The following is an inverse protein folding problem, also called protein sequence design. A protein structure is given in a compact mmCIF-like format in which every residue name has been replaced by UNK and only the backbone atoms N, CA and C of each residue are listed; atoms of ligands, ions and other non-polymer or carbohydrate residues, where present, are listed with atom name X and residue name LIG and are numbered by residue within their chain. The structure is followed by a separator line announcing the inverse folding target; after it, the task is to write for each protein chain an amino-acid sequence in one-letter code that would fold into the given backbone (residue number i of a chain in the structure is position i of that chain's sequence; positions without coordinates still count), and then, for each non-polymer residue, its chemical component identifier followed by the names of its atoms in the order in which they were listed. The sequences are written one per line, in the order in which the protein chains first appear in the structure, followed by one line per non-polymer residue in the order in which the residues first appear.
data_IF_183792862105
#
_entry.id   IF_183792862105
#
_cell.length_a   1.000
_cell.length_b   1.000
_cell.length_c   1.000
_cell.angle_alpha   90.00
_cell.angle_beta   90.00
_cell.angle_gamma   90.00
#
_symmetry.space_group_name_H-M   'P 1'
#
loop_
_entity.id
_entity.type
_entity.pdbx_description
1 polymer ?
#
# COMPACT_ATOMS: atom_id res chain seq x y z
N UNK A 1 25.65 -2.51 8.76
CA UNK A 1 25.31 -2.40 7.44
C UNK A 1 24.01 -2.27 7.08
N UNK A 2 23.06 -1.91 6.45
CA UNK A 2 21.19 -1.84 6.73
C UNK A 2 21.57 -3.33 5.80
N UNK A 3 20.26 -3.98 6.52
CA UNK A 3 20.36 -5.50 5.76
C UNK A 3 19.25 -5.23 5.04
N UNK A 4 19.31 -5.55 3.77
CA UNK A 4 18.51 -5.27 2.64
C UNK A 4 17.32 -5.85 2.75
N UNK A 5 15.79 -5.96 3.32
CA UNK A 5 14.42 -6.74 2.84
C UNK A 5 14.27 -7.10 1.98
N UNK A 6 14.30 -8.34 1.07
CA UNK A 6 14.18 -8.94 -0.30
C UNK A 6 12.47 -9.53 -0.03
N UNK A 7 11.87 -9.42 -1.43
CA UNK A 7 10.61 -9.72 -1.13
C UNK A 7 10.87 -11.70 -1.41
N UNK A 8 10.59 -12.27 -0.27
CA UNK A 8 10.04 -13.68 0.15
C UNK A 8 9.61 -14.44 -0.87
N UNK A 9 9.75 -15.56 -1.18
CA UNK A 9 9.66 -16.44 -1.94
C UNK A 9 8.37 -17.49 -0.74
N UNK A 10 7.47 -17.18 -1.45
CA UNK A 10 6.08 -18.05 -0.56
C UNK A 10 5.43 -19.50 -1.43
N UNK A 11 6.11 -19.11 -2.05
CA UNK A 11 5.97 -20.46 -3.56
C UNK A 11 6.63 -21.08 -3.99
N UNK A 12 7.16 -22.05 -4.48
CA UNK A 12 8.25 -23.11 -5.11
C UNK A 12 8.14 -22.44 -6.62
N UNK A 13 6.44 -22.36 -6.94
CA UNK A 13 6.89 -21.38 -8.45
C UNK A 13 6.41 -19.77 -8.60
N UNK A 14 6.73 -19.15 -7.54
CA UNK A 14 6.46 -17.57 -7.02
C UNK A 14 7.50 -17.03 -8.13
N UNK A 15 7.40 -15.88 -8.78
CA UNK A 15 8.43 -15.17 -9.38
C UNK A 15 8.41 -13.73 -9.38
N UNK A 16 7.09 -12.97 -9.08
CA UNK A 16 7.19 -12.19 -8.55
C UNK A 16 5.80 -11.81 -7.65
N UNK A 17 5.66 -10.77 -6.62
CA UNK A 17 4.46 -10.61 -5.47
C UNK A 17 4.22 -9.04 -5.49
N UNK A 18 3.27 -8.34 -4.85
CA UNK A 18 2.62 -7.17 -4.38
C UNK A 18 2.91 -7.52 -2.73
N UNK A 19 3.24 -5.73 -2.82
CA UNK A 19 3.00 -5.35 -1.41
C UNK A 19 1.16 -5.03 -0.63
N UNK A 20 0.45 -5.85 -0.33
CA UNK A 20 -1.13 -5.55 0.10
C UNK A 20 -0.74 -4.18 1.19
N UNK A 21 -0.46 -4.52 1.88
CA UNK A 21 -0.17 -3.68 3.48
C UNK A 21 1.00 -4.08 4.01
N UNK A 22 1.47 -2.95 4.50
CA UNK A 22 2.63 -2.82 5.53
C UNK A 22 1.95 -2.27 7.11
N UNK A 23 2.43 -3.88 7.45
CA UNK A 23 1.81 -3.88 9.32
C UNK A 23 2.79 -2.98 10.23
N UNK A 24 3.79 -2.83 9.58
CA UNK A 24 5.21 -1.73 10.29
C UNK A 24 5.67 -0.45 9.63
N UNK A 25 5.94 0.04 10.12
CA UNK A 25 6.45 1.80 9.79
C UNK A 25 7.63 1.95 10.15
N UNK A 26 8.48 2.89 9.12
CA UNK A 26 9.85 3.43 9.18
C UNK A 26 9.87 3.92 10.94
N UNK A 27 10.92 3.50 11.23
CA UNK A 27 11.67 3.44 12.93
C UNK A 27 11.19 2.90 13.75
N UNK A 28 10.53 1.71 13.01
CA UNK A 28 9.42 0.35 14.18
C UNK A 28 10.32 -0.62 14.59
N UNK A 29 10.50 -0.90 15.53
CA UNK A 29 11.54 -2.15 16.08
C UNK A 29 10.63 -3.55 15.67
N UNK A 30 11.67 -4.40 14.79
CA UNK A 30 11.29 -5.74 14.11
C UNK A 30 11.72 -6.84 14.82
N UNK A 31 11.12 -8.05 15.26
CA UNK A 31 11.50 -8.69 15.63
C UNK A 31 12.09 -10.07 14.84
N UNK A 32 12.58 -10.91 14.91
CA UNK A 32 12.52 -12.51 14.00
C UNK A 32 10.99 -12.85 14.43
N UNK A 33 10.56 -13.40 13.44
CA UNK A 33 8.81 -13.68 13.82
C UNK A 33 7.73 -12.57 13.74
N UNK A 34 7.95 -11.14 13.73
CA UNK A 34 6.82 -10.68 13.49
C UNK A 34 6.39 -10.62 11.98
N UNK A 35 4.88 -9.99 12.11
CA UNK A 35 4.37 -9.60 10.82
C UNK A 35 4.47 -8.21 10.49
N UNK A 36 5.23 -8.17 9.28
CA UNK A 36 5.47 -6.59 8.66
C UNK A 36 4.97 -6.30 7.72
N UNK A 37 4.42 -7.15 6.84
CA UNK A 37 4.03 -6.51 5.76
C UNK A 37 2.91 -7.95 4.96
N UNK A 38 1.70 -7.61 4.57
CA UNK A 38 0.92 -8.64 3.78
C UNK A 38 0.97 -8.80 2.32
N UNK A 39 1.80 -9.85 1.54
CA UNK A 39 1.69 -10.12 0.04
C UNK A 39 0.62 -10.15 -0.32
N UNK A 40 0.57 -9.71 -1.46
CA UNK A 40 -0.66 -10.44 -2.39
C UNK A 40 0.03 -11.42 -3.47
N UNK A 41 -0.05 -12.27 -3.71
CA UNK A 41 -0.09 -12.94 -5.43
C UNK A 41 -1.46 -13.34 -6.25
N UNK A 42 -1.07 -14.37 -7.25
CA UNK A 42 -2.05 -14.41 -8.07
C UNK A 42 -3.09 -15.25 -7.34
N UNK A 43 -2.27 -15.91 -6.57
CA UNK A 43 -3.02 -17.71 -5.69
C UNK A 43 -3.30 -17.25 -4.60
N UNK A 44 -2.89 -16.35 -3.39
CA UNK A 44 -3.51 -15.84 -2.09
C UNK A 44 -2.35 -14.62 -1.82
N UNK A 45 -2.57 -13.75 -0.71
CA UNK A 45 -2.57 -13.61 0.04
C UNK A 45 -1.71 -13.61 1.63
N UNK A 46 -0.88 -13.59 1.78
CA UNK A 46 -0.26 -14.49 2.92
C UNK A 46 0.59 -12.80 3.72
N UNK A 47 0.67 -13.39 4.93
CA UNK A 47 1.59 -12.39 5.87
C UNK A 47 3.07 -13.08 5.79
N UNK A 48 4.00 -11.77 5.75
CA UNK A 48 5.02 -11.77 5.48
C UNK A 48 5.51 -11.55 6.64
N UNK A 49 6.36 -12.45 7.44
CA UNK A 49 7.13 -12.84 9.11
C UNK A 49 8.53 -12.74 8.21
N UNK A 50 9.01 -11.32 9.29
CA UNK A 50 10.28 -11.17 9.64
C UNK A 50 11.52 -12.71 9.71
N UNK A 51 12.09 -12.39 9.14
CA UNK A 51 13.28 -13.12 9.45
C UNK A 51 14.47 -12.41 9.96
N UNK A 52 15.34 -10.95 10.35
CA UNK A 52 15.71 -10.60 10.68
C UNK A 52 15.10 -9.23 11.43
N UNK A 53 16.11 -9.23 12.60
CA UNK A 53 15.82 -8.45 14.18
C UNK A 53 16.08 -6.98 13.89
N UNK A 54 16.23 -5.77 14.23
CA UNK A 54 16.54 -4.59 14.25
C UNK A 54 15.56 -3.33 13.84
N UNK A 55 15.83 -2.61 13.43
CA UNK A 55 14.86 -1.59 13.19
C UNK A 55 14.51 -1.10 11.68
N UNK A 56 12.75 -0.86 11.57
CA UNK A 56 12.42 -0.53 9.81
C UNK A 56 13.35 0.43 9.73
N UNK A 57 14.05 0.56 8.69
CA UNK A 57 14.85 1.86 8.28
C UNK A 57 14.15 2.75 7.11
N UNK A 58 14.42 2.05 6.13
CA UNK A 58 13.21 2.79 4.39
C UNK A 58 12.24 2.10 4.11
N UNK A 59 11.42 2.01 3.50
CA UNK A 59 10.46 1.13 2.85
C UNK A 59 10.80 1.64 1.17
N UNK A 60 10.88 0.75 0.52
CA UNK A 60 11.03 1.03 -0.90
C UNK A 60 10.37 0.90 -1.88
N UNK A 61 9.45 -0.14 -1.60
CA UNK A 61 8.40 -0.77 -2.68
C UNK A 61 7.21 0.03 -1.33
N UNK A 62 6.44 0.92 -1.68
CA UNK A 62 5.07 1.41 -0.83
C UNK A 62 4.18 0.12 -1.10
N UNK A 63 2.93 0.25 -0.39
CA UNK A 63 1.56 -0.31 0.13
C UNK A 63 0.86 0.10 -1.33
N UNK A 64 0.54 -1.34 -2.11
CA UNK A 64 0.06 -1.03 -3.44
C UNK A 64 1.13 -1.78 -4.48
N UNK A 65 2.24 -1.62 -4.26
CA UNK A 65 3.56 -1.60 -5.48
C UNK A 65 2.79 -3.23 -6.06
N UNK A 66 2.34 -3.70 -6.74
CA UNK A 66 2.71 -4.54 -7.79
C UNK A 66 3.80 -5.08 -8.54
N UNK A 67 4.39 -6.46 -9.10
CA UNK A 67 4.84 -7.10 -10.06
C UNK A 67 6.24 -6.82 -9.01
N UNK A 68 6.48 -6.94 -8.04
CA UNK A 68 7.86 -6.73 -7.38
C UNK A 68 8.36 -8.29 -8.05
N UNK A 69 9.82 -8.81 -7.90
CA UNK A 69 10.07 -9.75 -8.38
C UNK A 69 10.53 -10.65 -6.86
N UNK A 70 11.06 -11.72 -7.21
CA UNK A 70 11.19 -12.94 -6.09
C UNK A 70 12.43 -12.19 -5.68
N UNK A 71 13.22 -12.23 -4.54
CA UNK A 71 14.93 -11.58 -3.82
C UNK A 71 14.68 -9.91 -4.41
N UNK A 72 13.96 -9.12 -4.84
CA UNK A 72 14.07 -7.89 -5.16
C UNK A 72 14.49 -7.37 -3.28
N UNK A 73 14.72 -5.67 -3.16
CA UNK A 73 14.97 -5.08 -2.13
C UNK A 73 13.53 -4.10 -1.96
N UNK A 74 12.99 -4.17 -1.18
CA UNK A 74 11.41 -3.66 -0.87
C UNK A 74 11.48 -2.96 0.31
N UNK A 75 12.35 -3.18 1.14
CA UNK A 75 12.97 -2.37 2.26
C UNK A 75 14.39 -2.33 2.82
N UNK A 76 14.48 -1.89 3.70
CA UNK A 76 16.09 -1.50 4.60
C UNK A 76 15.68 -1.65 6.14
N UNK A 77 16.45 -2.91 6.18
CA UNK A 77 16.51 -2.57 8.04
C UNK A 77 17.79 -2.08 8.69
N UNK A 78 17.51 -1.50 9.71
CA UNK A 78 18.68 -0.78 10.16
C UNK A 78 19.32 -1.41 11.55
N UNK A 79 20.23 -2.02 11.42
CA UNK A 79 20.69 -2.79 12.89
C UNK A 79 20.87 -1.62 14.39
N UNK A 80 21.15 -2.81 15.33
CA UNK A 80 21.10 -1.89 17.13
C UNK A 80 21.98 -1.01 16.53
N UNK A 81 21.49 0.44 16.85
CA UNK A 81 23.25 1.92 16.79
C UNK A 81 23.11 2.10 15.30
N UNK A 82 22.59 2.07 14.32
CA UNK A 82 22.47 2.77 13.33
C UNK A 82 21.26 3.64 12.73
N UNK A 83 21.81 4.89 12.30
CA UNK A 83 20.66 6.12 12.36
C UNK A 83 20.53 6.06 10.59
N UNK A 84 19.30 6.82 9.97
CA UNK A 84 18.68 6.71 8.63
C UNK A 84 20.25 7.69 8.00
N UNK A 85 21.44 7.39 8.50
CA UNK A 85 22.58 7.65 7.31
C UNK A 85 23.33 7.02 7.09
N UNK A 86 22.81 5.14 7.28
CA UNK A 86 23.69 4.22 6.76
C UNK A 86 23.01 3.53 5.32
N UNK A 87 21.92 4.51 5.39
CA UNK A 87 20.72 4.50 4.02
C UNK A 87 21.20 5.03 2.88
N UNK A 88 22.15 5.97 3.16
CA UNK A 88 22.58 6.59 2.35
C UNK A 88 23.95 6.23 1.59
N UNK A 89 24.22 5.12 2.21
CA UNK A 89 25.23 4.07 1.95
C UNK A 89 25.30 2.82 0.97
N UNK A 90 24.44 2.77 0.70
CA UNK A 90 23.54 1.67 -0.31
C UNK A 90 23.12 1.72 -1.20
N UNK A 91 24.18 1.13 -2.17
CA UNK A 91 23.92 1.06 -3.88
C UNK A 91 22.55 0.05 -4.32
N UNK A 92 21.22 0.57 -3.61
CA UNK A 92 20.51 0.18 -4.48
C UNK A 92 20.28 -0.45 -5.93
N UNK A 93 21.33 0.10 -6.75
CA UNK A 93 21.45 -0.44 -8.14
C UNK A 93 22.18 -1.44 -8.15
N UNK A 94 23.01 -1.88 -7.25
CA UNK A 94 23.92 -2.96 -6.93
C UNK A 94 23.10 -4.52 -6.70
N UNK A 95 21.93 -4.34 -5.74
CA UNK A 95 21.18 -5.23 -5.21
C UNK A 95 20.10 -5.51 -5.30
N UNK A 96 19.46 -4.97 -6.89
CA UNK A 96 18.71 -5.25 -7.82
C UNK A 96 19.00 -6.68 -8.69
N UNK A 97 17.63 -7.80 -8.67
CA UNK A 97 18.56 -8.93 -9.75
C UNK A 97 18.29 -8.58 -10.89
N UNK A 98 19.49 -8.24 -11.94
CA UNK A 98 18.99 -7.91 -13.23
C UNK A 98 18.38 -8.17 -14.13
N UNK A 99 17.11 -8.21 -14.11
CA UNK A 99 15.80 -8.54 -15.19
C UNK A 99 15.86 -7.74 -16.17
N UNK A 100 16.28 -7.93 -17.11
CA UNK A 100 16.72 -6.94 -18.36
C UNK A 100 14.88 -6.53 -18.42
N UNK A 101 14.78 -5.21 -18.60
CA UNK A 101 13.89 -4.26 -19.06
C UNK A 101 13.59 -5.54 -20.22
N UNK A 102 12.53 -6.04 -20.14
CA UNK A 102 12.21 -6.76 -21.43
C UNK A 102 10.33 -6.09 -21.96
N UNK A 103 10.82 -4.66 -22.68
CA UNK A 103 9.93 -4.27 -23.64
C UNK A 103 9.05 -4.79 -24.11
N UNK A 104 7.67 -5.19 -23.61
CA UNK A 104 6.78 -5.89 -24.44
C UNK A 104 5.52 -4.81 -24.28
N UNK A 105 5.35 -3.40 -24.76
CA UNK A 105 4.10 -3.52 -26.28
C UNK A 105 2.88 -3.94 -25.24
N UNK A 106 2.13 -2.60 -25.17
CA UNK A 106 1.05 -2.67 -25.16
C UNK A 106 0.51 -1.85 -26.24
N UNK A 107 0.93 -2.18 -27.61
CA UNK A 107 0.10 -2.23 -28.53
C UNK A 107 -1.36 -2.59 -28.53
N UNK A 108 -2.54 -2.01 -28.23
CA UNK A 108 -3.41 -2.04 -28.84
C UNK A 108 -4.21 -1.16 -29.38
N UNK A 109 -3.44 -1.82 -31.07
CA UNK A 109 -4.85 -0.71 -31.43
C UNK A 109 -5.69 -1.34 -31.82
N UNK A 110 -7.34 -0.63 -31.70
CA UNK A 110 -8.63 -1.15 -31.82
C UNK A 110 -9.24 0.09 -31.85
N UNK A 111 -8.82 1.33 -33.11
CA UNK A 111 -9.58 1.44 -33.83
C UNK A 111 -11.15 2.31 -33.89
N UNK A 112 -11.02 3.68 -34.36
CA UNK A 112 -12.00 4.13 -34.28
C UNK A 112 -12.80 3.74 -35.14
N UNK A 113 -14.70 3.64 -34.84
CA UNK A 113 -15.47 3.79 -35.28
C UNK A 113 -16.18 4.87 -35.58
N UNK A 114 -16.71 5.06 -36.94
CA UNK A 114 -17.64 6.02 -37.80
C UNK A 114 -19.42 6.35 -37.50
N UNK A 115 -19.73 7.22 -36.79
CA UNK A 115 -21.08 7.63 -37.02
C UNK A 115 -22.52 6.72 -38.12
N UNK A 116 -23.46 7.47 -37.29
CA UNK A 116 -24.77 7.31 -37.45
C UNK A 116 -25.21 6.13 -36.29
N UNK A 117 -26.87 6.71 -35.49
CA UNK A 117 -27.81 7.52 -35.83
C UNK A 117 -28.93 7.03 -35.38
N UNK A 118 -29.63 7.46 -34.83
CA UNK A 118 -31.34 7.28 -34.50
C UNK A 118 -31.74 7.32 -33.00
N UNK A 119 -31.80 8.51 -32.63
CA UNK A 119 -33.11 9.05 -32.24
C UNK A 119 -34.06 7.88 -31.97
N UNK A 120 -34.96 7.21 -30.81
CA UNK A 120 -36.20 8.55 -30.58
C UNK A 120 -36.56 7.84 -29.35
N UNK A 121 -37.40 8.96 -28.18
CA UNK A 121 -38.50 8.81 -27.44
C UNK A 121 -38.20 8.82 -25.79
N UNK A 122 -38.42 9.14 -25.30
CA UNK A 122 -38.91 9.53 -24.08
C UNK A 122 -39.97 8.33 -23.63
N UNK A 123 -40.09 8.42 -22.08
CA UNK A 123 -41.34 9.06 -21.61
C UNK A 123 -41.27 9.84 -20.58
N UNK A 124 -42.09 10.64 -20.47
CA UNK A 124 -42.07 11.43 -19.05
C UNK A 124 -42.07 11.40 -17.87
N UNK A 125 -41.90 11.53 -16.51
CA UNK A 125 -42.72 11.65 -15.23
C UNK A 125 -41.84 12.95 -14.74
N UNK A 126 -42.74 14.56 -14.65
CA UNK A 126 -43.70 13.92 -13.84
C UNK A 126 -43.46 14.99 -12.34
N UNK A 127 -43.45 16.71 -12.62
CA UNK A 127 -43.89 17.88 -12.10
C UNK A 127 -43.48 17.27 -10.39
N UNK A 128 -42.63 18.38 -9.86
CA UNK A 128 -42.69 19.46 -9.13
C UNK A 128 -43.96 19.45 -7.69
N UNK A 129 -43.47 19.27 -6.79
CA UNK A 129 -43.60 20.34 -5.55
C UNK A 129 -42.42 20.45 -4.77
N UNK A 130 -42.26 21.74 -4.70
CA UNK A 130 -41.71 22.55 -3.29
C UNK A 130 -42.30 22.41 -2.24
N UNK A 131 -41.99 22.22 -0.80
CA UNK A 131 -42.20 22.41 0.17
C UNK A 131 -41.12 22.47 0.82
N UNK A 132 -40.91 23.69 1.53
CA UNK A 132 -40.26 25.03 2.52
C UNK A 132 -40.51 24.09 3.57
N UNK A 133 -38.97 23.69 4.76
CA UNK A 133 -39.40 24.07 6.21
C UNK A 133 -37.56 23.80 6.93
N UNK A 134 -37.70 25.39 7.24
CA UNK A 134 -36.52 25.74 8.20
C UNK A 134 -36.86 24.67 9.47
N UNK A 135 -35.89 23.82 10.02
CA UNK A 135 -35.81 24.11 11.66
C UNK A 135 -34.77 24.43 12.30
N UNK A 136 -33.96 25.38 12.29
CA UNK A 136 -32.56 25.48 13.30
C UNK A 136 -32.67 25.12 15.49
N UNK A 137 -32.24 24.32 15.33
CA UNK A 137 -31.68 23.98 16.92
C UNK A 137 -30.38 23.93 16.75
N UNK A 138 -28.92 25.00 17.21
CA UNK A 138 -28.96 25.35 18.52
C UNK A 138 -27.85 24.12 19.07
N UNK A 139 -26.78 24.77 19.90
CA UNK A 139 -25.55 23.76 20.44
C UNK A 139 -25.58 24.16 21.65
N UNK A 140 -24.81 23.81 22.61
CA UNK A 140 -23.51 23.63 22.26
C UNK A 140 -22.78 22.46 24.02
N UNK A 141 -21.51 22.83 23.25
CA UNK A 141 -20.17 22.60 23.87
C UNK A 141 -20.40 22.28 25.88
N UNK A 142 -20.24 21.51 26.49
CA UNK A 142 -20.11 21.61 27.96
C UNK A 142 -18.74 20.57 28.58
N UNK A 143 -18.22 21.59 29.41
CA UNK A 143 -16.79 21.49 29.89
C UNK A 143 -17.23 19.97 31.16
N UNK A 144 -15.06 19.05 31.08
CA UNK A 144 -14.82 19.05 32.42
C UNK A 144 -15.15 18.55 33.70
N UNK A 145 -15.43 17.36 33.86
CA UNK A 145 -15.28 17.02 35.46
C UNK A 145 -14.28 15.57 35.68
N UNK A 146 -13.16 15.33 36.00
CA UNK A 146 -12.97 14.07 37.25
C UNK A 146 -13.01 14.50 38.38
N UNK A 147 -13.82 14.23 39.52
CA UNK A 147 -13.49 14.44 41.09
C UNK A 147 -14.32 13.81 41.75
N UNK A 148 -14.05 12.74 42.27
CA UNK A 148 -14.44 12.13 43.42
C UNK A 148 -13.80 10.26 43.67
N UNK A 149 -13.49 9.89 44.63
CA UNK A 149 -13.25 10.40 45.66
C UNK A 149 -12.27 9.51 46.64
N UNK A 150 -11.31 9.81 47.21
CA UNK A 150 -10.76 9.06 48.48
C UNK A 150 -10.82 9.93 49.77
N UNK A 151 -11.47 9.64 50.36
CA UNK A 151 -11.29 9.75 51.91
C UNK A 151 -12.62 9.65 52.92
#
# INVERSE_FOLDING_TARGET
MPIPLLMPALSPTMEEGSIAKWLVKEGDAITAGDIIAEIETDKATMEYEAVDEGVMGQILAAEGTENIPVNAPIALILEEGEDASALDSVDLESLAPAVESKTEQSEKKAAPGDKSGQEKVQPQAGSDVEHTASEKADQPEEVAAPDAAEV
#
